data_IF_307020901608
#
_entry.id   IF_307020901608
#
_cell.length_a   1.000
_cell.length_b   1.000
_cell.length_c   1.000
_cell.angle_alpha   90.00
_cell.angle_beta   90.00
_cell.angle_gamma   90.00
#
_symmetry.space_group_name_H-M   'P 1'
#
loop_
_entity.id
_entity.type
_entity.pdbx_description
1 polymer ?
#
# COMPACT_ATOMS: atom_id res chain seq x y z
N UNK A 1 -17.75 6.62 26.03
CA UNK A 1 -16.26 7.22 25.80
C UNK A 1 -15.65 6.01 25.82
N UNK A 2 -14.52 5.30 24.76
CA UNK A 2 -13.76 4.36 25.26
C UNK A 2 -12.69 5.05 25.64
N UNK A 3 -11.72 4.93 26.52
CA UNK A 3 -10.54 5.09 27.01
C UNK A 3 -9.33 4.53 26.11
N UNK A 4 -8.34 5.80 26.07
CA UNK A 4 -7.53 5.14 24.93
C UNK A 4 -6.55 4.12 25.73
N UNK A 5 -6.38 3.07 25.07
CA UNK A 5 -5.30 2.10 24.97
C UNK A 5 -4.12 2.80 24.52
N UNK A 6 -2.62 2.20 26.36
CA UNK A 6 -1.48 2.82 25.78
C UNK A 6 -1.07 2.91 24.73
N UNK A 7 -0.10 3.56 24.14
CA UNK A 7 0.56 3.60 22.40
C UNK A 7 1.25 2.47 22.52
N UNK A 8 0.63 1.52 21.15
CA UNK A 8 1.06 0.06 21.14
C UNK A 8 2.31 0.12 20.50
N UNK A 9 3.10 -0.74 20.54
CA UNK A 9 4.69 -1.43 20.36
C UNK A 9 5.32 -0.48 19.01
N UNK A 10 6.91 -0.47 18.95
CA UNK A 10 7.47 0.32 17.73
C UNK A 10 7.87 -0.68 17.26
N UNK A 11 7.69 -0.97 16.05
CA UNK A 11 8.16 -2.05 15.05
C UNK A 11 9.22 -1.05 14.03
N UNK A 12 10.52 -1.94 13.88
CA UNK A 12 11.73 -1.80 13.29
C UNK A 12 11.29 -3.02 11.75
N UNK A 13 10.87 -2.39 10.47
CA UNK A 13 10.43 -3.58 9.47
C UNK A 13 11.79 -3.36 8.47
N UNK A 14 12.12 -4.37 8.13
CA UNK A 14 13.16 -4.17 7.06
C UNK A 14 12.54 -4.64 5.97
N UNK A 15 12.26 -4.54 4.57
CA UNK A 15 12.06 -5.14 3.50
C UNK A 15 13.11 -5.69 2.50
N UNK A 16 13.63 -6.37 2.03
CA UNK A 16 15.01 -6.55 1.01
C UNK A 16 14.42 -7.44 -0.30
N UNK A 17 14.54 -7.08 -1.42
CA UNK A 17 14.00 -7.22 -2.91
C UNK A 17 15.54 -7.84 -3.44
N UNK A 18 15.82 -8.66 -4.30
CA UNK A 18 17.17 -9.26 -4.91
C UNK A 18 16.83 -9.67 -6.16
N UNK A 19 17.14 -8.89 -7.32
CA UNK A 19 17.03 -9.61 -8.37
C UNK A 19 17.99 -9.59 -9.28
N UNK A 20 18.61 -11.03 -9.14
CA UNK A 20 20.10 -11.39 -10.31
C UNK A 20 19.27 -12.14 -11.60
N UNK A 21 20.36 -11.09 -12.67
CA UNK A 21 19.34 -11.58 -14.05
C UNK A 21 20.96 -12.78 -14.45
N UNK A 22 20.30 -13.32 -15.24
CA UNK A 22 21.09 -14.07 -16.19
C UNK A 22 22.46 -13.49 -17.02
N UNK A 23 21.30 -12.84 -17.71
CA UNK A 23 21.95 -11.46 -19.08
C UNK A 23 22.09 -10.16 -18.33
N UNK A 24 22.68 -9.01 -18.25
CA UNK A 24 22.30 -7.63 -18.40
C UNK A 24 21.05 -7.17 -18.73
N UNK A 25 20.49 -6.53 -18.07
CA UNK A 25 19.13 -5.89 -17.93
C UNK A 25 19.33 -4.01 -18.11
N UNK A 26 18.92 -3.84 -19.21
CA UNK A 26 18.86 -1.81 -19.14
C UNK A 26 17.33 -1.27 -19.44
N UNK A 27 17.09 -0.04 -19.10
CA UNK A 27 15.70 0.51 -18.66
C UNK A 27 14.92 0.10 -17.99
N UNK A 28 15.05 -0.42 -16.62
CA UNK A 28 14.36 -1.03 -15.93
C UNK A 28 13.56 0.03 -15.24
N UNK A 29 12.35 -0.01 -15.28
CA UNK A 29 11.55 0.74 -14.69
C UNK A 29 10.37 -0.13 -13.36
N UNK A 30 10.82 0.72 -12.26
CA UNK A 30 9.94 0.07 -11.17
C UNK A 30 9.34 1.25 -10.41
N UNK A 31 8.51 0.42 -9.88
CA UNK A 31 7.30 0.84 -9.05
C UNK A 31 7.06 0.04 -7.56
N UNK A 32 7.19 0.56 -6.64
CA UNK A 32 6.87 0.30 -5.67
C UNK A 32 6.12 1.13 -4.68
N UNK A 33 5.37 -0.02 -3.96
CA UNK A 33 4.62 0.28 -2.64
C UNK A 33 5.52 -0.01 -1.26
N UNK A 34 6.52 0.31 -0.74
CA UNK A 34 7.61 -0.38 0.64
C UNK A 34 6.95 0.99 1.41
N UNK A 35 6.45 1.77 1.34
CA UNK A 35 5.95 2.79 2.60
C UNK A 35 4.87 2.76 3.35
N UNK A 36 4.05 2.62 4.55
CA UNK A 36 3.16 2.20 4.67
C UNK A 36 2.42 3.75 4.57
N UNK A 37 0.91 4.16 3.88
CA UNK A 37 0.45 4.97 4.34
C UNK A 37 -0.04 5.31 5.82
N UNK A 38 0.02 6.81 6.15
CA UNK A 38 -0.89 6.96 7.45
C UNK A 38 -1.93 6.44 7.74
N UNK A 39 -1.96 5.90 9.05
CA UNK A 39 -3.62 5.21 9.49
C UNK A 39 -3.97 5.37 10.71
N UNK A 40 -5.32 5.57 10.89
CA UNK A 40 -5.82 6.05 12.37
C UNK A 40 -5.08 5.06 13.17
N UNK A 41 -4.70 4.02 13.08
CA UNK A 41 -4.33 2.97 13.84
C UNK A 41 -2.97 2.90 13.67
N UNK A 42 -2.18 2.98 12.99
CA UNK A 42 -0.62 3.22 12.78
C UNK A 42 -0.21 4.69 12.29
N UNK A 43 1.09 4.42 12.95
CA UNK A 43 1.74 6.15 12.52
C UNK A 43 3.38 5.57 11.79
N UNK A 44 3.77 5.78 10.61
CA UNK A 44 4.94 5.37 9.92
C UNK A 44 5.72 6.99 11.07
N UNK A 45 6.84 6.44 11.39
CA UNK A 45 7.82 6.78 12.13
C UNK A 45 8.85 7.27 11.22
N UNK A 46 9.62 6.65 10.47
CA UNK A 46 10.51 6.91 9.54
C UNK A 46 10.05 5.74 8.70
N UNK A 47 10.33 5.91 7.19
CA UNK A 47 10.48 4.91 5.55
C UNK A 47 11.61 5.60 4.85
N UNK A 48 12.43 4.60 4.54
CA UNK A 48 13.93 5.14 3.68
C UNK A 48 13.98 3.69 2.82
N UNK A 49 13.92 4.23 0.98
CA UNK A 49 14.13 3.36 0.34
C UNK A 49 15.53 3.41 -0.29
N UNK A 50 15.77 2.08 0.08
CA UNK A 50 17.08 2.31 -1.26
C UNK A 50 17.47 1.38 -2.32
N UNK A 51 18.07 1.66 -3.39
CA UNK A 51 18.25 1.04 -4.77
C UNK A 51 19.37 1.25 -4.89
N UNK A 52 19.84 -0.14 -5.56
CA UNK A 52 21.16 -0.50 -6.06
C UNK A 52 20.66 -1.29 -7.24
N UNK A 53 21.50 -0.51 -8.33
CA UNK A 53 22.21 0.93 -8.50
C UNK A 53 21.93 2.14 -8.10
N UNK A 54 22.63 3.19 -8.24
CA UNK A 54 22.07 4.14 -7.24
C UNK A 54 21.81 4.64 -8.12
N UNK A 55 20.52 5.03 -8.03
CA UNK A 55 19.13 6.07 -8.91
C UNK A 55 18.33 6.64 -8.40
N UNK A 56 17.61 7.66 -8.88
CA UNK A 56 16.47 8.47 -8.05
C UNK A 56 15.44 7.97 -8.29
N UNK A 57 14.94 8.34 -6.38
CA UNK A 57 13.90 7.73 -6.15
C UNK A 57 12.71 9.05 -6.33
N UNK A 58 11.48 8.93 -7.31
CA UNK A 58 10.51 9.72 -7.17
C UNK A 58 9.47 9.42 -6.11
N UNK A 59 8.94 10.41 -5.56
CA UNK A 59 8.32 9.64 -4.30
C UNK A 59 6.78 10.47 -4.02
N UNK A 60 5.58 9.83 -4.44
CA UNK A 60 4.09 10.60 -4.87
C UNK A 60 3.29 9.99 -4.03
N UNK A 61 1.81 10.02 -3.75
CA UNK A 61 0.69 9.60 -3.66
C UNK A 61 -0.32 9.32 -5.03
N UNK A 62 -0.64 7.78 -4.65
CA UNK A 62 -1.32 7.48 -6.09
C UNK A 62 -3.09 7.40 -6.06
N UNK A 63 -3.47 6.94 -6.97
CA UNK A 63 -5.15 7.32 -6.58
C UNK A 63 -5.70 7.12 -5.62
N UNK A 64 -5.05 6.24 -4.94
CA UNK A 64 -5.57 5.53 -3.64
C UNK A 64 -5.32 6.23 -2.54
N UNK A 65 -4.34 7.25 -2.70
CA UNK A 65 -3.59 7.17 -1.18
C UNK A 65 -2.55 6.70 -0.88
N UNK A 66 -1.79 5.71 -1.28
CA UNK A 66 -0.56 5.02 -1.23
C UNK A 66 0.54 5.82 -1.60
N UNK A 67 1.86 5.71 -0.68
CA UNK A 67 3.37 5.88 -1.15
C UNK A 67 3.51 5.67 -1.86
N UNK A 68 3.95 5.65 -2.77
CA UNK A 68 4.12 5.08 -4.31
C UNK A 68 5.83 5.86 -4.38
N UNK A 69 6.84 4.64 -4.71
CA UNK A 69 7.77 5.09 -5.11
C UNK A 69 8.14 4.45 -6.58
N UNK A 70 9.17 5.55 -7.43
CA UNK A 70 9.01 5.50 -8.89
C UNK A 70 10.75 5.48 -9.10
N UNK A 71 11.14 4.57 -9.84
CA UNK A 71 12.45 4.67 -9.81
C UNK A 71 13.14 3.94 -11.60
N UNK A 72 14.38 4.45 -12.10
CA UNK A 72 14.29 4.17 -13.39
C UNK A 72 15.81 3.81 -13.30
N UNK A 73 16.49 2.59 -14.07
CA UNK A 73 17.83 2.00 -13.81
C UNK A 73 17.89 2.01 -15.42
N UNK A 74 18.20 2.94 -16.27
CA UNK A 74 18.71 3.26 -17.51
C UNK A 74 20.06 2.46 -17.74
N UNK A 75 21.45 2.75 -16.81
CA UNK A 75 22.00 2.16 -17.26
C UNK A 75 22.49 0.13 -17.21
N UNK A 76 22.78 -0.22 -17.68
CA UNK A 76 23.45 -1.98 -17.60
C UNK A 76 23.72 -2.75 -16.32
N UNK A 77 22.60 -3.57 -15.76
CA UNK A 77 23.17 -4.37 -14.53
C UNK A 77 22.56 -5.66 -14.79
N UNK A 78 23.29 -6.34 -13.71
CA UNK A 78 22.80 -7.79 -13.65
C UNK A 78 22.43 -8.21 -12.39
N UNK A 79 22.43 -7.18 -11.60
CA UNK A 79 21.68 -7.11 -10.13
C UNK A 79 21.06 -5.82 -9.77
N UNK A 80 19.78 -6.00 -9.40
CA UNK A 80 18.89 -5.06 -8.98
C UNK A 80 18.44 -5.30 -7.13
N UNK A 81 18.84 -4.76 -6.33
CA UNK A 81 18.47 -4.25 -4.98
C UNK A 81 17.62 -3.25 -4.40
N UNK A 82 16.60 -3.56 -4.11
CA UNK A 82 15.61 -2.56 -3.31
C UNK A 82 15.64 -3.24 -1.61
N UNK A 83 16.36 -1.94 -0.94
CA UNK A 83 15.57 -2.10 0.76
C UNK A 83 15.02 -0.65 1.20
N UNK A 84 13.70 -1.55 1.89
CA UNK A 84 13.31 -0.69 2.43
C UNK A 84 13.04 -0.80 3.95
N UNK A 85 13.17 0.34 4.77
CA UNK A 85 13.73 0.62 6.02
C UNK A 85 12.76 1.25 6.72
N UNK A 86 11.88 0.60 7.71
CA UNK A 86 11.01 1.68 8.36
C UNK A 86 10.88 1.25 9.99
N UNK A 87 10.18 2.23 10.35
CA UNK A 87 10.07 2.56 12.02
C UNK A 87 8.69 2.71 11.76
N UNK A 88 7.46 1.90 12.44
CA UNK A 88 6.41 2.04 12.62
C UNK A 88 6.03 1.76 13.69
N UNK A 89 4.74 2.58 14.50
CA UNK A 89 4.40 2.83 15.76
C UNK A 89 2.65 2.30 15.64
N UNK A 90 2.09 0.84 16.26
CA UNK A 90 0.95 0.73 16.55
C UNK A 90 0.39 1.82 17.20
N UNK A 91 -0.61 2.56 16.66
CA UNK A 91 -1.70 3.33 17.40
C UNK A 91 -3.10 2.34 18.27
N UNK A 92 -3.48 3.11 19.43
CA UNK A 92 -5.00 1.56 19.81
C UNK A 92 -5.61 1.91 18.73
N UNK A 93 -6.45 0.89 18.73
CA UNK A 93 -7.26 0.64 17.60
C UNK A 93 -8.43 0.91 18.64
N UNK A 94 -9.52 2.20 17.94
CA UNK A 94 -10.65 2.03 18.14
C UNK A 94 -12.20 1.44 17.69
N UNK A 95 -12.64 0.76 18.46
CA UNK A 95 -13.82 -0.31 18.08
C UNK A 95 -15.03 0.37 18.69
N UNK A 96 -16.01 0.73 17.88
CA UNK A 96 -16.96 0.84 18.80
C UNK A 96 -17.72 0.02 19.01
N UNK A 97 -18.48 -0.50 20.12
CA UNK A 97 -18.88 -0.95 20.93
C UNK A 97 -20.11 -2.19 20.02
N UNK A 98 -20.69 -1.79 19.04
CA UNK A 98 -21.70 -2.26 18.44
C UNK A 98 -21.25 -3.02 17.20
N UNK A 99 -19.67 -2.56 16.71
CA UNK A 99 -18.95 -3.30 16.03
C UNK A 99 -17.72 -4.58 16.70
N UNK A 100 -17.81 -4.43 18.25
CA UNK A 100 -17.20 -5.77 18.92
C UNK A 100 -18.60 -6.92 18.98
N UNK A 101 -19.64 -6.35 18.87
CA UNK A 101 -20.60 -7.24 19.44
C UNK A 101 -21.50 -7.91 17.84
N UNK A 102 -20.83 -7.18 16.79
CA UNK A 102 -21.39 -7.57 15.30
C UNK A 102 -21.80 -9.34 14.95
N UNK A 103 -22.93 -9.34 14.74
CA UNK A 103 -23.04 -10.70 13.83
C UNK A 103 -22.71 -10.45 12.62
N UNK A 104 -22.55 -12.00 11.90
CA UNK A 104 -22.01 -12.00 10.25
C UNK A 104 -23.49 -11.68 9.73
N UNK A 105 -24.78 -11.95 9.97
CA UNK A 105 -25.95 -11.66 9.62
C UNK A 105 -26.33 -10.20 9.53
N UNK A 106 -26.35 -9.49 10.06
CA UNK A 106 -26.05 -8.02 10.91
C UNK A 106 -25.64 -6.79 9.70
N UNK A 107 -24.13 -7.71 9.26
CA UNK A 107 -22.68 -7.15 7.89
C UNK A 107 -24.56 -7.47 6.47
N UNK A 108 -25.46 -7.90 6.80
CA UNK A 108 -26.62 -8.47 5.25
C UNK A 108 -27.70 -7.43 5.58
N UNK A 109 -27.76 -6.88 6.71
CA UNK A 109 -28.55 -5.45 6.52
C UNK A 109 -28.37 -4.13 5.38
N UNK A 110 -29.31 -3.28 5.26
CA UNK A 110 -29.45 -2.81 3.95
C UNK A 110 -29.19 -1.38 4.71
N UNK A 111 -28.85 -0.73 6.08
CA UNK A 111 -28.62 0.15 6.70
C UNK A 111 -26.94 0.25 6.65
N UNK A 112 -26.50 -0.69 6.14
CA UNK A 112 -24.78 -0.30 6.50
C UNK A 112 -24.53 -0.24 4.49
N UNK A 113 -23.89 1.17 4.53
CA UNK A 113 -23.59 1.60 3.23
C UNK A 113 -22.46 1.20 2.72
N UNK A 114 -23.12 0.02 1.83
CA UNK A 114 -21.63 -0.57 0.74
C UNK A 114 -20.93 0.97 0.13
N UNK A 115 -19.58 0.30 0.38
CA UNK A 115 -18.44 1.51 -0.42
C UNK A 115 -18.98 0.97 -1.92
N UNK A 116 -19.96 1.43 -2.34
CA UNK A 116 -19.47 1.34 -3.73
C UNK A 116 -19.18 2.32 -4.59
N UNK A 117 -17.75 2.05 -5.04
CA UNK A 117 -16.58 2.56 -6.17
C UNK A 117 -17.24 2.79 -7.09
N UNK A 118 -17.78 3.75 -7.56
CA UNK A 118 -18.47 3.66 -8.46
C UNK A 118 -17.25 3.61 -9.85
N UNK A 119 -15.97 3.20 -9.92
CA UNK A 119 -15.51 2.67 -11.10
C UNK A 119 -15.27 1.04 -11.33
N UNK A 120 -16.11 0.44 -10.09
CA UNK A 120 -16.58 -1.17 -9.85
C UNK A 120 -17.92 -1.48 -10.50
N UNK A 121 -19.10 -0.04 -10.98
CA UNK A 121 -20.01 -0.07 -11.14
C UNK A 121 -19.98 -0.17 -12.53
N UNK A 122 -21.15 -0.50 -13.23
CA UNK A 122 -21.36 0.07 -14.59
C UNK A 122 -21.76 1.60 -15.20
N UNK A 123 -21.12 2.05 -15.73
CA UNK A 123 -21.41 3.88 -15.78
C UNK A 123 -22.04 3.70 -16.92
N UNK A 124 -22.86 4.99 -17.63
CA UNK A 124 -23.40 5.31 -18.89
C UNK A 124 -22.34 4.81 -20.15
N UNK A 125 -21.26 5.33 -19.54
CA UNK A 125 -19.97 5.14 -20.58
C UNK A 125 -19.27 4.03 -20.68
N UNK A 126 -18.73 3.34 -19.31
CA UNK A 126 -17.89 2.13 -19.22
C UNK A 126 -19.11 1.23 -18.90
N UNK A 127 -19.20 -0.07 -19.33
CA UNK A 127 -19.90 -0.82 -18.96
C UNK A 127 -18.73 -1.99 -18.48
N UNK A 128 -18.58 -2.83 -17.44
CA UNK A 128 -17.96 -4.26 -16.79
C UNK A 128 -17.87 -5.35 -17.90
N UNK A 129 -19.16 -5.11 -18.89
CA UNK A 129 -19.14 -6.84 -18.97
C UNK A 129 -18.27 -7.00 -20.38
N UNK A 130 -17.49 -8.06 -20.28
CA UNK A 130 -16.37 -8.54 -20.86
C UNK A 130 -16.41 -8.38 -22.48
N UNK A 131 -17.51 -8.16 -22.75
CA UNK A 131 -18.60 -8.55 -24.43
C UNK A 131 -17.55 -7.35 -25.30
N UNK A 132 -17.48 -5.74 -24.61
CA UNK A 132 -16.92 -5.15 -25.10
C UNK A 132 -15.71 -4.65 -25.33
N UNK A 133 -14.56 -5.58 -24.69
CA UNK A 133 -12.98 -5.79 -24.84
C UNK A 133 -12.65 -6.53 -26.12
N UNK A 134 -13.40 -7.30 -27.23
CA UNK A 134 -13.33 -7.75 -28.43
C UNK A 134 -13.08 -7.07 -29.37
#
# INVERSE_FOLDING_TARGET
MGQPLPPGPIFKVLHRTVFDYDAPVRDSLNTLHLEPRTFPFQRTLSAVVKVLPATRVRRFHDLFENVTHHFEVLGDHRRLEIESRIRIQNLPLIVPQASQQALLHEYRGGDIPEQTWAYLQDSRFVFRHPQIWR
#
